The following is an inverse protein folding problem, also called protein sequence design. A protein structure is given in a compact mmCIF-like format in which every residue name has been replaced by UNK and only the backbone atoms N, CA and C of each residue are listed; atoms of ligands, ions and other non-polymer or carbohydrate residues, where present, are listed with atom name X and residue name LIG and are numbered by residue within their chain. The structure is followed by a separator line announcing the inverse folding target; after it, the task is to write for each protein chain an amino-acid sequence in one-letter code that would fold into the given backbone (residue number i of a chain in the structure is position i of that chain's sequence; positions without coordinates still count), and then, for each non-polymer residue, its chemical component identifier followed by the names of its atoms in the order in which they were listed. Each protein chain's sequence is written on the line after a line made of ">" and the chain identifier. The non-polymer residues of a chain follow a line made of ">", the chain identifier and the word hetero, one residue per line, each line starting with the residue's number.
data_IF_573369405587
#
_entry.id   IF_573369405587
#
_cell.length_a   1.000
_cell.length_b   1.000
_cell.length_c   1.000
_cell.angle_alpha   90.00
_cell.angle_beta   90.00
_cell.angle_gamma   90.00
#
_symmetry.space_group_name_H-M   'P 1'
#
loop_
_entity.id
_entity.type
_entity.pdbx_description
1 polymer ?
#
# COMPACT_ATOMS: atom_id res chain seq x y z
N UNK A 1 -61.65 56.06 -32.40
CA UNK A 1 -62.62 55.18 -31.14
C UNK A 1 -62.64 54.10 -30.96
N UNK A 2 -61.61 53.56 -30.43
CA UNK A 2 -61.09 53.18 -29.06
C UNK A 2 -62.88 52.28 -28.71
N UNK A 3 -62.80 51.16 -27.75
CA UNK A 3 -61.83 50.40 -27.61
C UNK A 3 -62.25 48.97 -27.52
N UNK A 4 -60.84 48.11 -27.16
CA UNK A 4 -61.36 46.57 -26.76
C UNK A 4 -62.33 45.98 -25.92
N UNK A 5 -63.26 44.64 -26.70
CA UNK A 5 -63.40 44.08 -25.36
C UNK A 5 -62.84 43.23 -24.30
N UNK A 6 -63.43 42.62 -23.00
CA UNK A 6 -62.87 42.65 -22.11
C UNK A 6 -62.52 41.30 -21.88
N UNK A 7 -61.45 40.67 -21.07
CA UNK A 7 -60.86 39.44 -20.82
C UNK A 7 -61.28 38.60 -19.69
N UNK A 8 -61.75 37.41 -19.98
CA UNK A 8 -61.74 36.23 -18.70
C UNK A 8 -62.22 35.73 -17.77
N UNK A 9 -62.64 34.56 -16.88
CA UNK A 9 -62.15 33.49 -17.39
C UNK A 9 -63.20 32.67 -17.24
N UNK A 10 -62.47 31.39 -18.08
CA UNK A 10 -62.77 30.01 -18.11
C UNK A 10 -61.93 28.86 -17.86
N UNK A 11 -62.00 28.29 -16.53
CA UNK A 11 -61.40 26.81 -16.98
C UNK A 11 -60.36 26.56 -15.69
N UNK A 12 -59.86 26.70 -14.85
CA UNK A 12 -59.08 25.33 -14.09
C UNK A 12 -59.67 23.89 -14.34
N UNK A 13 -58.44 23.73 -15.10
CA UNK A 13 -58.00 21.91 -14.71
C UNK A 13 -56.54 21.82 -13.99
N UNK A 14 -57.12 21.20 -12.89
CA UNK A 14 -56.27 20.57 -11.79
C UNK A 14 -55.54 19.54 -12.20
N UNK A 15 -54.74 19.59 -13.68
CA UNK A 15 -53.58 18.77 -13.49
C UNK A 15 -52.71 18.15 -12.51
N UNK A 16 -53.13 17.00 -11.91
CA UNK A 16 -52.29 16.33 -10.56
C UNK A 16 -51.00 16.62 -10.89
N UNK A 17 -50.00 17.49 -10.76
CA UNK A 17 -48.53 16.97 -10.70
C UNK A 17 -48.10 15.95 -9.73
N UNK A 18 -47.66 14.56 -10.43
CA UNK A 18 -47.36 13.93 -9.60
C UNK A 18 -45.72 14.28 -9.42
N UNK A 19 -45.43 15.17 -8.43
CA UNK A 19 -43.51 15.32 -8.19
C UNK A 19 -43.68 13.64 -8.49
N UNK A 20 -42.56 13.15 -9.33
CA UNK A 20 -41.74 12.37 -9.15
C UNK A 20 -40.76 12.21 -8.01
N UNK A 21 -41.01 12.03 -7.24
CA UNK A 21 -40.65 11.91 -5.81
C UNK A 21 -39.28 11.00 -6.33
N UNK A 22 -38.21 11.46 -7.08
CA UNK A 22 -36.30 10.89 -7.61
C UNK A 22 -36.39 10.95 -5.92
N UNK A 23 -36.21 9.80 -5.12
CA UNK A 23 -35.67 9.70 -3.80
C UNK A 23 -34.48 10.14 -3.96
N UNK A 24 -33.54 10.92 -3.77
CA UNK A 24 -31.93 11.49 -3.54
C UNK A 24 -31.50 10.21 -2.92
N UNK A 25 -31.14 9.33 -4.38
CA UNK A 25 -29.53 8.35 -3.42
C UNK A 25 -28.67 9.05 -2.35
N UNK A 26 -29.19 8.67 -1.19
CA UNK A 26 -28.35 9.37 -0.25
C UNK A 26 -26.76 9.06 -0.89
N UNK A 27 -26.24 10.40 0.07
CA UNK A 27 -24.74 10.47 -0.32
C UNK A 27 -23.85 9.72 0.06
N UNK A 28 -24.73 8.66 0.94
CA UNK A 28 -24.29 7.50 2.02
C UNK A 28 -24.18 6.81 0.92
N UNK A 29 -25.44 6.16 0.11
CA UNK A 29 -25.02 5.22 -0.87
C UNK A 29 -24.24 5.21 -1.81
N UNK A 30 -23.83 6.38 -2.76
CA UNK A 30 -22.41 6.90 -3.16
C UNK A 30 -21.54 6.55 -2.87
N UNK A 31 -21.70 6.47 -1.59
CA UNK A 31 -19.53 6.40 -0.84
C UNK A 31 -20.00 4.73 -0.60
N UNK A 32 -20.46 4.30 -0.45
CA UNK A 32 -20.54 2.73 -0.67
C UNK A 32 -20.35 2.10 -1.73
N UNK A 33 -21.06 2.46 -2.66
CA UNK A 33 -20.75 1.86 -4.25
C UNK A 33 -19.24 2.16 -4.88
N UNK A 34 -19.05 3.62 -4.69
CA UNK A 34 -17.48 3.84 -4.80
C UNK A 34 -16.21 2.98 -4.24
N UNK A 35 -16.46 2.43 -2.68
CA UNK A 35 -15.54 1.73 -1.92
C UNK A 35 -15.57 0.40 -2.80
N UNK A 36 -16.86 0.10 -2.42
CA UNK A 36 -17.17 -1.01 -3.16
C UNK A 36 -16.23 -1.83 -4.64
N UNK A 37 -16.58 -0.36 -5.39
CA UNK A 37 -15.35 -0.34 -6.90
C UNK A 37 -13.99 -0.68 -6.62
N UNK A 38 -13.82 0.55 -5.52
CA UNK A 38 -12.19 0.05 -4.97
C UNK A 38 -11.86 -1.18 -4.79
N UNK A 39 -13.03 -2.26 -3.53
CA UNK A 39 -12.74 -3.20 -3.54
C UNK A 39 -12.49 -4.10 -4.39
N UNK A 40 -13.72 -4.00 -5.32
CA UNK A 40 -13.26 -5.04 -6.79
C UNK A 40 -12.33 -5.01 -7.44
N UNK A 41 -11.69 -3.27 -7.52
CA UNK A 41 -10.50 -3.32 -8.24
C UNK A 41 -9.19 -4.09 -7.66
N UNK A 42 -9.27 -4.41 -6.26
CA UNK A 42 -8.11 -4.51 -5.59
C UNK A 42 -8.06 -6.45 -5.57
N UNK A 43 -7.32 -6.51 -6.30
CA UNK A 43 -7.19 -8.11 -6.11
C UNK A 43 -6.70 -8.96 -4.27
N UNK A 44 -7.59 -10.12 -4.15
CA UNK A 44 -8.28 -10.35 -3.53
C UNK A 44 -7.29 -11.64 -2.99
N UNK A 45 -6.65 -12.44 -3.65
CA UNK A 45 -5.99 -13.50 -3.84
C UNK A 45 -4.83 -13.64 -4.76
N UNK A 46 -3.34 -14.63 -4.74
CA UNK A 46 -2.71 -14.60 -4.98
C UNK A 46 -2.80 -14.59 -6.87
N UNK A 47 -3.58 -15.36 -7.19
CA UNK A 47 -3.97 -16.18 -8.56
C UNK A 47 -4.57 -14.24 -9.16
N UNK A 48 -5.50 -13.46 -8.74
CA UNK A 48 -5.72 -12.41 -8.87
C UNK A 48 -4.50 -11.30 -8.83
N UNK A 49 -4.02 -11.21 -7.83
CA UNK A 49 -2.33 -10.48 -7.86
C UNK A 49 -1.56 -10.99 -9.34
N UNK A 50 -1.40 -11.66 -9.55
CA UNK A 50 -1.01 -12.83 -10.94
C UNK A 50 -1.33 -12.03 -12.33
N UNK A 51 -2.86 -12.44 -12.04
CA UNK A 51 -3.79 -12.23 -13.26
C UNK A 51 -3.74 -10.27 -13.58
N UNK A 52 -3.67 -9.55 -12.53
CA UNK A 52 -3.71 -7.98 -12.52
C UNK A 52 -2.50 -7.60 -13.10
N UNK A 53 -1.26 -8.10 -12.52
CA UNK A 53 0.24 -8.16 -12.88
C UNK A 53 -0.23 -8.30 -14.58
N UNK A 54 -0.17 -9.30 -14.76
CA UNK A 54 -0.50 -9.89 -16.30
C UNK A 54 -0.79 -8.41 -16.90
N UNK A 55 -2.34 -8.01 -16.97
CA UNK A 55 -3.53 -7.73 -17.37
C UNK A 55 -2.70 -6.04 -17.45
N UNK A 56 -1.90 -5.55 -16.86
CA UNK A 56 -0.81 -4.10 -16.48
C UNK A 56 0.04 -4.23 -17.09
N UNK A 57 0.70 -5.56 -17.33
CA UNK A 57 2.02 -4.98 -18.04
C UNK A 57 3.14 -5.27 -16.60
N UNK A 58 2.99 -5.66 -15.91
CA UNK A 58 3.64 -5.80 -14.35
C UNK A 58 4.00 -7.12 -13.91
N UNK A 59 4.28 -7.98 -14.56
CA UNK A 59 4.45 -9.41 -14.35
C UNK A 59 5.75 -10.27 -13.96
N UNK A 60 6.40 -9.55 -15.09
CA UNK A 60 7.86 -10.06 -15.25
C UNK A 60 8.74 -8.82 -14.25
N UNK A 61 10.04 -8.97 -14.26
CA UNK A 61 11.45 -8.21 -14.11
C UNK A 61 11.42 -6.80 -14.81
N UNK A 62 11.50 -6.92 -16.36
CA UNK A 62 11.60 -6.45 -17.15
C UNK A 62 10.11 -5.29 -17.40
N UNK A 63 8.72 -5.70 -17.68
CA UNK A 63 7.82 -5.63 -17.59
C UNK A 63 7.67 -4.41 -15.98
N UNK A 64 8.10 -4.56 -14.76
CA UNK A 64 8.38 -3.89 -13.85
C UNK A 64 9.08 -2.68 -13.92
N UNK A 65 10.49 -3.29 -14.32
CA UNK A 65 11.12 -1.83 -14.95
C UNK A 65 10.52 -0.83 -15.51
N UNK A 66 10.25 -1.17 -16.82
CA UNK A 66 9.55 -0.71 -17.89
C UNK A 66 8.60 0.50 -17.39
N UNK A 67 7.53 -0.59 -16.60
CA UNK A 67 6.66 0.18 -15.88
C UNK A 67 6.89 1.36 -15.10
N UNK A 68 7.95 1.06 -13.85
CA UNK A 68 8.34 2.07 -13.36
C UNK A 68 8.86 3.06 -14.15
N UNK A 69 9.61 3.31 -14.93
CA UNK A 69 10.29 4.24 -15.91
C UNK A 69 9.46 5.17 -16.72
N UNK A 70 8.18 4.32 -17.15
CA UNK A 70 7.29 5.22 -17.90
C UNK A 70 6.62 6.14 -16.62
N UNK A 71 6.35 5.44 -15.26
CA UNK A 71 5.76 6.48 -14.71
C UNK A 71 6.78 7.28 -13.99
N UNK A 72 8.08 6.86 -13.98
CA UNK A 72 8.98 7.93 -13.34
C UNK A 72 9.32 9.10 -14.37
N UNK A 73 9.05 8.84 -15.58
CA UNK A 73 9.39 9.63 -16.51
C UNK A 73 8.12 10.36 -17.02
N UNK A 74 7.27 10.50 -16.74
CA UNK A 74 5.42 10.58 -17.02
C UNK A 74 5.22 10.23 -18.51
N UNK A 75 5.65 9.13 -18.79
CA UNK A 75 5.41 8.24 -20.36
C UNK A 75 3.88 7.61 -20.37
N UNK A 76 3.24 7.49 -19.00
CA UNK A 76 2.44 6.63 -18.80
C UNK A 76 0.72 7.09 -19.53
N UNK A 77 0.00 6.32 -19.88
CA UNK A 77 -1.55 6.86 -20.42
C UNK A 77 -2.12 7.40 -19.52
N UNK A 78 -2.44 6.30 -18.64
CA UNK A 78 -2.83 6.81 -17.54
C UNK A 78 -3.16 8.23 -16.88
N UNK A 79 -4.22 8.83 -17.61
CA UNK A 79 -3.90 10.58 -17.02
C UNK A 79 -4.80 10.89 -15.82
N UNK A 80 -5.43 9.82 -15.08
CA UNK A 80 -5.91 9.74 -13.45
C UNK A 80 -4.32 9.86 -12.65
N UNK A 81 -3.34 9.15 -12.91
CA UNK A 81 -2.01 9.04 -12.01
C UNK A 81 -1.32 10.06 -13.04
N UNK A 82 -1.21 10.90 -13.96
CA UNK A 82 -0.41 11.55 -14.06
C UNK A 82 -0.89 12.85 -13.18
N UNK A 83 -2.15 13.43 -13.54
CA UNK A 83 -2.67 14.29 -12.32
C UNK A 83 -2.70 13.75 -11.00
N UNK A 84 -2.84 12.82 -10.50
CA UNK A 84 -2.40 12.23 -9.43
C UNK A 84 -0.49 12.95 -8.72
N UNK A 85 0.04 12.31 -9.46
CA UNK A 85 1.40 12.88 -9.40
C UNK A 85 1.75 14.39 -9.88
N UNK A 86 0.77 15.01 -10.41
CA UNK A 86 0.85 16.18 -10.35
C UNK A 86 -0.16 17.01 -9.35
N UNK A 87 -0.61 16.75 -8.69
CA UNK A 87 -1.16 17.34 -7.09
C UNK A 87 -0.36 16.89 -5.88
N UNK A 88 0.43 15.59 -5.83
CA UNK A 88 1.57 15.30 -5.39
C UNK A 88 2.35 16.12 -5.54
N UNK A 89 3.22 16.73 -6.61
CA UNK A 89 3.97 17.96 -6.50
C UNK A 89 3.62 19.17 -6.53
N UNK A 90 2.62 19.47 -5.88
CA UNK A 90 1.78 20.61 -6.07
C UNK A 90 1.61 20.69 -4.20
N UNK A 91 1.35 20.01 -3.20
CA UNK A 91 1.94 19.28 -2.19
C UNK A 91 3.01 20.13 -1.82
N UNK A 92 4.33 19.25 -2.15
CA UNK A 92 5.57 19.48 -2.47
C UNK A 92 5.87 20.97 -2.30
N UNK A 93 5.49 21.36 -3.44
CA UNK A 93 5.85 22.93 -4.09
C UNK A 93 5.85 24.11 -3.09
N UNK A 94 4.18 23.63 -2.22
CA UNK A 94 3.46 24.28 -1.35
C UNK A 94 3.77 24.15 -0.52
N UNK A 95 4.14 22.50 0.27
CA UNK A 95 5.18 23.03 1.86
C UNK A 95 6.22 23.75 1.93
N UNK A 96 6.84 23.83 0.57
CA UNK A 96 8.11 24.65 0.79
C UNK A 96 7.98 26.25 0.29
N UNK A 97 7.11 26.59 1.08
CA UNK A 97 6.54 28.46 0.27
C UNK A 97 6.09 28.47 -0.79
N UNK A 98 6.21 27.86 -1.98
CA UNK A 98 5.86 28.27 -2.98
C UNK A 98 4.38 28.18 -3.84
N UNK A 99 3.84 28.12 -3.29
CA UNK A 99 2.06 28.48 -3.41
C UNK A 99 1.72 29.15 -4.97
N UNK A 100 1.90 30.33 -4.85
CA UNK A 100 1.80 30.51 -6.30
C UNK A 100 2.44 29.50 -7.79
N UNK A 101 3.70 29.23 -7.89
CA UNK A 101 4.19 28.25 -8.73
C UNK A 101 3.71 27.12 -8.49
N UNK A 102 3.10 26.39 -7.31
CA UNK A 102 2.46 25.32 -7.33
C UNK A 102 0.98 24.99 -7.58
N UNK A 103 0.52 26.44 -7.55
CA UNK A 103 -1.48 26.74 -8.30
C UNK A 103 -1.24 26.42 -10.54
N UNK A 104 -0.12 27.64 -10.67
CA UNK A 104 0.14 27.63 -11.92
C UNK A 104 0.41 26.60 -12.13
N UNK A 105 1.25 25.63 -11.99
CA UNK A 105 1.73 24.57 -12.83
C UNK A 105 0.72 23.30 -12.56
N UNK A 106 -0.11 23.55 -11.55
CA UNK A 106 -1.78 22.65 -11.23
C UNK A 106 -2.22 23.14 -12.32
N UNK A 107 -2.41 24.47 -12.39
CA UNK A 107 -3.73 24.72 -13.33
C UNK A 107 -3.30 24.76 -15.21
N UNK A 108 -1.78 24.88 -15.62
CA UNK A 108 -1.47 24.16 -16.44
C UNK A 108 -1.61 23.00 -16.65
N UNK A 109 -1.56 21.70 -15.72
CA UNK A 109 -1.79 20.47 -16.39
C UNK A 109 -2.53 19.73 -16.00
N UNK A 110 -3.33 20.29 -15.26
CA UNK A 110 -4.76 19.52 -14.85
C UNK A 110 -5.91 20.15 -15.76
N UNK A 111 -6.17 21.53 -14.74
CA UNK A 111 -7.33 22.52 -15.40
C UNK A 111 -7.44 24.09 -14.50
N UNK A 112 -7.55 24.88 -15.04
CA UNK A 112 -8.30 25.90 -14.67
C UNK A 112 -9.22 26.49 -12.99
N UNK A 113 -8.86 25.26 -12.07
CA UNK A 113 -9.54 25.45 -10.85
C UNK A 113 -9.15 26.63 -10.04
N UNK A 114 -10.15 26.90 -9.34
CA UNK A 114 -10.36 27.65 -8.38
C UNK A 114 -8.85 27.11 -7.16
N UNK A 115 -8.54 28.17 -6.38
CA UNK A 115 -8.07 27.80 -5.30
C UNK A 115 -8.07 26.92 -3.85
N UNK A 116 -9.58 26.94 -3.69
CA UNK A 116 -10.43 25.92 -2.80
C UNK A 116 -10.23 24.46 -3.46
N UNK A 117 -10.40 24.59 -5.03
CA UNK A 117 -10.42 23.24 -5.58
C UNK A 117 -9.09 22.62 -5.45
N UNK A 118 -8.10 23.63 -5.41
CA UNK A 118 -6.53 22.57 -5.35
C UNK A 118 -6.50 22.27 -4.34
N UNK A 119 -6.71 23.27 -3.03
CA UNK A 119 -6.68 22.89 -1.60
C UNK A 119 -7.52 21.64 -1.76
N UNK A 120 -8.40 21.40 -1.75
CA UNK A 120 -9.60 20.47 -1.73
C UNK A 120 -8.65 18.56 -2.19
N UNK A 121 -8.20 19.06 -3.65
CA UNK A 121 -7.73 17.74 -3.84
C UNK A 121 -6.21 17.60 -3.31
N UNK A 122 -5.60 18.62 -3.08
CA UNK A 122 -4.16 18.21 -1.87
C UNK A 122 -4.32 17.79 -0.54
N UNK A 123 -5.59 18.10 -0.01
CA UNK A 123 -6.04 17.12 1.07
C UNK A 123 -6.44 15.69 0.92
N UNK A 124 -7.52 15.66 0.11
CA UNK A 124 -7.49 14.25 -0.39
C UNK A 124 -6.71 13.23 -0.80
N UNK A 125 -5.35 13.58 -1.17
CA UNK A 125 -4.17 13.14 -1.99
C UNK A 125 -3.20 13.11 -0.71
N UNK A 126 -3.06 14.16 0.12
CA UNK A 126 -2.41 13.57 1.44
C UNK A 126 -3.41 12.48 2.34
N UNK A 127 -4.54 12.96 2.36
CA UNK A 127 -5.58 11.85 3.22
C UNK A 127 -5.21 10.29 2.77
N UNK A 128 -5.41 10.22 1.28
CA UNK A 128 -4.95 8.99 0.48
C UNK A 128 -3.30 8.50 1.20
N UNK A 129 -2.84 9.30 0.09
CA UNK A 129 -1.36 8.55 1.35
C UNK A 129 -1.44 8.13 2.51
N UNK A 130 -1.73 8.84 3.59
CA UNK A 130 -2.04 8.41 4.60
C UNK A 130 -2.47 7.36 5.27
N UNK A 131 -3.55 7.12 4.06
CA UNK A 131 -4.64 5.95 4.28
C UNK A 131 -4.00 4.74 3.55
N UNK A 132 -3.19 5.12 3.17
CA UNK A 132 -2.24 3.69 2.70
C UNK A 132 -1.20 3.15 3.75
N UNK A 133 -1.12 4.16 4.95
CA UNK A 133 0.54 3.86 5.56
C UNK A 133 -0.73 2.60 7.00
N UNK A 134 -1.45 2.54 7.49
CA UNK A 134 -2.11 1.49 7.90
C UNK A 134 -1.74 0.28 7.54
N UNK A 135 -2.20 -0.09 5.70
CA UNK A 135 -2.11 -0.98 5.03
C UNK A 135 -0.78 -1.46 5.03
N UNK A 136 0.06 -0.46 4.68
CA UNK A 136 0.95 -0.70 4.56
C UNK A 136 2.01 -1.85 5.82
N UNK A 137 1.39 -1.26 6.62
CA UNK A 137 1.97 -1.96 8.07
C UNK A 137 1.45 -2.97 8.48
N UNK A 138 0.55 -3.20 7.73
CA UNK A 138 -0.54 -4.75 8.20
C UNK A 138 -0.02 -6.11 7.88
N UNK A 139 0.77 -5.65 6.24
CA UNK A 139 1.54 -6.54 5.70
C UNK A 139 1.29 -6.69 4.41
N UNK A 140 0.21 -5.65 3.34
CA UNK A 140 0.27 -6.03 2.14
C UNK A 140 1.89 -5.00 1.61
N UNK A 141 2.52 -4.27 2.16
CA UNK A 141 3.81 -3.66 1.67
C UNK A 141 3.47 -3.25 0.16
N UNK A 142 4.31 -3.33 -0.65
CA UNK A 142 4.42 -2.79 -1.75
C UNK A 142 3.03 -2.90 -2.70
N UNK A 143 2.61 -4.21 -2.20
CA UNK A 143 0.62 -4.25 -2.74
C UNK A 143 -0.12 -3.15 -2.63
N UNK A 144 0.27 -2.08 -1.45
CA UNK A 144 -0.33 -1.21 -1.27
C UNK A 144 -0.51 -0.27 -2.34
N UNK A 145 0.94 0.42 -2.56
CA UNK A 145 1.20 1.23 -3.73
C UNK A 145 0.75 0.61 -4.79
N UNK A 146 0.79 -0.72 -5.17
CA UNK A 146 0.70 -1.25 -7.00
C UNK A 146 -1.24 -1.32 -6.84
N UNK A 147 -1.89 -1.60 -5.80
CA UNK A 147 -2.98 -1.82 -6.33
C UNK A 147 -3.95 -0.74 -6.34
N UNK A 148 -3.33 0.92 -5.46
CA UNK A 148 -3.75 2.14 -5.44
C UNK A 148 -3.49 2.80 -6.44
N UNK A 149 -2.40 3.10 -7.12
CA UNK A 149 -2.07 3.79 -8.18
C UNK A 149 -2.13 3.09 -9.78
N UNK A 150 -1.91 1.45 -10.02
CA UNK A 150 -2.41 0.66 -10.63
C UNK A 150 -3.59 0.45 -11.07
N UNK A 151 -4.08 -0.15 -10.20
CA UNK A 151 -5.26 -0.88 -10.61
C UNK A 151 -6.68 0.18 -10.21
N UNK A 152 -6.74 0.94 -9.24
CA UNK A 152 -7.80 1.39 -8.36
C UNK A 152 -7.98 3.14 -9.68
N UNK A 153 -9.02 3.58 -9.55
CA UNK A 153 -9.63 4.90 -9.92
C UNK A 153 -8.83 5.98 -8.63
N UNK A 154 -8.15 7.01 -9.15
CA UNK A 154 -7.20 7.39 -8.08
C UNK A 154 -7.57 8.75 -8.63
N UNK A 155 -8.54 9.71 -9.71
CA UNK A 155 -9.12 10.67 -9.74
C UNK A 155 -9.40 11.08 -8.52
N UNK A 156 -9.23 13.06 -8.44
CA UNK A 156 -9.87 13.45 -6.99
C UNK A 156 -11.26 13.70 -6.61
N UNK A 157 -12.04 13.18 -7.85
CA UNK A 157 -13.31 12.86 -7.04
C UNK A 157 -13.41 11.72 -6.08
N UNK A 158 -13.02 10.26 -6.71
CA UNK A 158 -12.62 9.30 -5.72
C UNK A 158 -11.85 9.50 -4.71
N UNK A 159 -10.93 9.96 -4.58
CA UNK A 159 -10.07 9.89 -3.18
C UNK A 159 -10.41 10.52 -1.92
N UNK A 160 -11.66 11.09 -2.36
CA UNK A 160 -12.46 12.30 -0.93
C UNK A 160 -12.95 10.98 -0.77
N UNK A 161 -13.74 10.02 -1.43
CA UNK A 161 -14.67 9.09 -0.80
C UNK A 161 -13.93 7.70 -0.25
N UNK A 162 -13.15 7.49 -0.61
CA UNK A 162 -11.62 6.08 -0.02
C UNK A 162 -11.64 7.21 1.65
N UNK A 163 -11.24 8.00 1.70
CA UNK A 163 -10.86 8.78 2.87
C UNK A 163 -11.60 9.63 3.97
N UNK A 164 -12.85 9.18 3.67
CA UNK A 164 -13.80 9.78 4.64
C UNK A 164 -13.97 8.72 6.00
N UNK A 165 -13.67 7.30 5.78
CA UNK A 165 -13.92 6.50 6.92
C UNK A 165 -12.26 5.33 6.60
N UNK A 166 -11.07 5.92 7.29
CA UNK A 166 -9.79 5.51 7.09
C UNK A 166 -10.40 4.17 7.25
N UNK A 167 -10.48 2.78 8.24
CA UNK A 167 -11.42 1.78 8.03
C UNK A 167 -11.47 1.21 7.07
N UNK A 168 -12.60 1.82 6.21
CA UNK A 168 -12.97 1.29 5.05
C UNK A 168 -11.98 1.01 3.73
N UNK A 169 -11.33 2.06 3.79
CA UNK A 169 -10.45 1.93 2.57
C UNK A 169 -9.34 0.71 3.45
N UNK A 170 -9.28 0.25 4.34
CA UNK A 170 -7.98 -0.69 4.89
C UNK A 170 -9.43 -1.91 4.34
N UNK A 171 -9.85 -1.94 4.62
CA UNK A 171 -11.29 -3.30 4.29
C UNK A 171 -11.16 -3.35 3.00
N UNK A 172 -10.52 -2.98 2.23
CA UNK A 172 -10.70 -3.34 0.62
C UNK A 172 -9.29 -4.09 0.17
N UNK A 173 -8.43 -4.03 1.03
CA UNK A 173 -7.43 -4.62 0.49
C UNK A 173 -7.33 -5.97 1.81
N UNK A 174 -6.27 -7.38 0.91
CA UNK A 174 -6.58 -8.74 1.77
C UNK A 174 -5.98 -8.56 2.87
N UNK A 175 -6.19 -9.75 4.18
CA UNK A 175 -5.59 -9.60 5.38
C UNK A 175 -4.25 -10.59 5.36
N UNK A 176 -3.67 -11.31 4.03
CA UNK A 176 -2.31 -11.29 3.72
C UNK A 176 -1.48 -10.34 3.75
N UNK A 177 -0.04 -10.95 4.47
CA UNK A 177 1.28 -10.16 4.33
C UNK A 177 2.03 -10.68 2.98
N UNK A 178 3.22 -9.54 2.51
CA UNK A 178 3.77 -9.78 1.67
C UNK A 178 5.06 -10.22 2.24
N UNK A 179 5.01 -11.12 2.88
CA UNK A 179 6.25 -11.88 3.49
C UNK A 179 6.99 -12.65 2.86
N UNK A 180 7.01 -13.11 1.17
CA UNK A 180 7.50 -13.36 0.75
C UNK A 180 8.57 -12.39 -0.82
N UNK A 181 9.65 -12.69 -0.91
CA UNK A 181 9.94 -11.64 -2.08
C UNK A 181 9.80 -11.51 -3.11
N UNK A 182 9.02 -10.23 -3.66
CA UNK A 182 8.53 -9.74 -4.83
C UNK A 182 9.45 -8.97 -5.56
N UNK A 183 9.54 -9.17 -6.96
CA UNK A 183 9.98 -8.62 -7.86
C UNK A 183 9.89 -6.83 -7.64
N UNK A 184 8.15 -6.74 -7.64
CA UNK A 184 7.86 -5.35 -7.65
C UNK A 184 7.82 -4.83 -6.62
N UNK A 185 8.83 -5.63 -4.99
CA UNK A 185 8.97 -4.46 -3.84
C UNK A 185 9.78 -4.42 -4.50
N UNK A 186 10.85 -4.21 -5.22
CA UNK A 186 12.25 -3.39 -5.40
C UNK A 186 11.95 -2.20 -6.55
N UNK A 187 10.87 -2.40 -6.98
CA UNK A 187 10.61 -0.71 -7.41
C UNK A 187 9.44 -0.66 -7.24
N UNK A 188 9.14 -0.25 -5.75
CA UNK A 188 7.99 0.08 -5.10
C UNK A 188 7.46 1.24 -5.88
N UNK A 189 5.79 1.53 -6.33
CA UNK A 189 5.65 2.83 -6.92
C UNK A 189 5.02 3.74 -5.78
N UNK A 190 5.84 3.59 -4.82
CA UNK A 190 5.76 5.12 -3.36
C UNK A 190 5.46 6.42 -3.88
N UNK A 191 4.67 6.75 -3.56
CA UNK A 191 4.77 8.52 -4.24
C UNK A 191 6.15 9.20 -3.98
N UNK A 192 6.28 9.16 -2.55
CA UNK A 192 7.54 9.84 -2.35
C UNK A 192 8.57 9.27 -2.93
N UNK A 193 9.07 8.25 -3.68
CA UNK A 193 9.83 7.79 -4.01
C UNK A 193 10.11 8.62 -5.80
N UNK A 194 8.85 8.62 -6.13
CA UNK A 194 8.04 8.57 -8.06
C UNK A 194 8.79 10.11 -7.76
N UNK A 195 8.17 10.74 -6.63
CA UNK A 195 8.50 12.42 -6.59
C UNK A 195 10.00 13.16 -6.28
N UNK A 196 11.12 12.26 -5.70
CA UNK A 196 12.12 12.43 -4.96
C UNK A 196 13.26 12.30 -6.52
N UNK A 197 12.65 11.31 -7.50
CA UNK A 197 12.97 11.06 -8.42
C UNK A 197 12.92 11.73 -9.67
N UNK A 198 11.95 12.60 -10.22
CA UNK A 198 11.38 13.69 -10.55
C UNK A 198 11.79 14.80 -10.61
N UNK A 199 12.28 15.79 -8.89
CA UNK A 199 12.71 16.73 -8.26
C UNK A 199 14.10 16.05 -7.43
N UNK A 200 14.86 16.09 -7.97
CA UNK A 200 16.32 15.49 -7.54
C UNK A 200 16.49 16.32 -6.47
N UNK A 201 16.62 17.67 -6.59
CA UNK A 201 16.81 19.11 -5.93
C UNK A 201 16.06 19.05 -4.65
N UNK A 202 15.35 18.23 -3.97
CA UNK A 202 14.04 18.67 -3.11
C UNK A 202 14.31 17.56 -2.14
N UNK A 203 14.79 17.92 -0.98
CA UNK A 203 14.90 16.87 -0.10
C UNK A 203 14.18 15.87 0.21
N UNK A 204 14.45 14.41 0.58
CA UNK A 204 13.33 13.27 0.76
C UNK A 204 12.84 13.58 1.64
N UNK A 205 13.13 14.30 2.82
CA UNK A 205 12.49 14.88 4.05
C UNK A 205 11.68 15.51 3.84
N UNK A 206 11.44 17.06 3.11
CA UNK A 206 10.67 17.55 2.70
C UNK A 206 9.38 16.58 1.91
N UNK A 207 9.67 16.23 0.60
CA UNK A 207 8.50 15.25 0.00
C UNK A 207 7.32 14.26 1.15
N UNK A 208 8.64 13.70 2.42
CA UNK A 208 7.27 12.65 3.05
C UNK A 208 6.76 13.73 4.14
N UNK A 209 7.13 15.09 4.26
CA UNK A 209 5.91 15.63 5.30
C UNK A 209 5.70 16.38 4.60
N UNK A 210 5.43 16.88 3.55
CA UNK A 210 4.69 17.18 2.56
C UNK A 210 3.27 16.53 1.83
N UNK A 211 3.93 14.93 1.42
CA UNK A 211 3.07 14.04 1.62
C UNK A 211 2.15 13.39 2.78
N UNK A 212 2.68 13.49 3.64
CA UNK A 212 2.50 13.34 5.41
C UNK A 212 2.52 11.85 5.51
N UNK A 213 3.75 10.89 4.70
CA UNK A 213 4.24 10.16 5.05
C UNK A 213 5.27 9.65 5.72
N UNK A 214 5.78 8.53 6.37
CA UNK A 214 6.93 7.58 7.28
C UNK A 214 6.96 6.54 6.91
N UNK A 215 6.41 5.76 6.07
CA UNK A 215 6.46 4.25 6.30
C UNK A 215 7.83 3.76 5.34
N UNK A 216 8.07 4.48 4.48
CA UNK A 216 9.47 4.31 3.75
C UNK A 216 10.38 5.63 3.70
N UNK A 217 12.27 5.17 4.30
CA UNK A 217 13.14 6.06 4.21
C UNK A 217 13.75 6.26 3.21
N UNK A 218 15.05 7.11 3.40
CA UNK A 218 15.77 7.90 2.53
C UNK A 218 16.74 6.26 1.73
N UNK A 219 17.13 5.51 2.75
CA UNK A 219 17.91 4.32 2.54
C UNK A 219 16.90 3.52 1.88
N UNK A 220 16.03 3.17 2.10
CA UNK A 220 14.90 2.38 1.19
C UNK A 220 14.83 2.87 -0.87
N UNK A 221 14.67 4.39 -0.39
CA UNK A 221 15.09 5.30 -1.50
C UNK A 221 16.49 5.21 -2.43
N UNK A 222 17.29 4.81 -1.93
CA UNK A 222 18.79 4.49 -2.06
C UNK A 222 18.63 3.29 -2.63
N UNK A 223 18.33 1.76 -2.38
CA UNK A 223 17.87 0.41 -2.72
C UNK A 223 17.32 1.02 -3.74
N UNK A 224 16.30 1.65 -4.11
CA UNK A 224 15.08 1.86 -5.02
C UNK A 224 16.17 2.27 -6.43
N UNK A 225 16.70 3.59 -6.52
CA UNK A 225 17.83 4.15 -7.39
C UNK A 225 19.02 3.02 -7.59
N UNK A 226 19.38 2.27 -6.65
CA UNK A 226 20.51 1.55 -7.33
C UNK A 226 19.71 0.26 -8.15
N UNK A 227 18.54 -0.19 -7.80
CA UNK A 227 17.56 -1.31 -8.87
C UNK A 227 17.49 -0.29 -9.88
N UNK A 228 17.02 0.48 -9.95
CA UNK A 228 16.71 1.36 -11.46
C UNK A 228 17.83 1.63 -12.36
N UNK A 229 18.83 2.19 -11.70
CA UNK A 229 20.26 2.22 -12.08
C UNK A 229 20.84 1.11 -12.99
N UNK A 230 20.67 -0.15 -11.94
CA UNK A 230 21.32 -1.52 -12.20
C UNK A 230 20.47 -1.92 -13.78
N UNK A 231 19.45 -1.53 -14.09
CA UNK A 231 18.03 -2.18 -14.44
C UNK A 231 17.61 -3.60 -14.40
N UNK A 232 17.73 -3.79 -13.17
CA UNK A 232 17.62 -5.38 -12.53
C UNK A 232 16.85 -5.51 -11.59
N UNK A 233 15.52 -5.53 -11.75
CA UNK A 233 14.36 -5.59 -10.51
C UNK A 233 14.77 -6.91 -10.07
N UNK A 234 14.64 -6.98 -8.61
CA UNK A 234 15.40 -8.36 -8.13
C UNK A 234 14.26 -8.64 -7.13
N UNK A 235 13.66 -9.86 -7.04
CA UNK A 235 12.97 -10.32 -5.52
C UNK A 235 13.18 -9.65 -4.20
N UNK A 236 12.06 -8.92 -3.35
CA UNK A 236 12.60 -8.40 -2.25
C UNK A 236 11.47 -8.27 -1.67
N UNK A 237 11.95 -7.80 0.06
CA UNK A 237 10.41 -7.88 0.72
C UNK A 237 10.91 -6.44 1.67
N UNK A 238 9.99 -5.13 1.26
CA UNK A 238 10.25 -4.09 2.15
C UNK A 238 10.31 -4.04 3.20
N UNK A 239 11.37 -3.32 3.88
CA UNK A 239 11.07 -3.03 5.43
C UNK A 239 9.85 -2.50 6.09
N UNK A 240 10.14 -2.63 7.52
CA UNK A 240 9.09 -1.75 7.76
C UNK A 240 10.01 -0.96 8.98
N UNK A 241 8.88 0.38 9.09
CA UNK A 241 9.45 1.56 9.84
C UNK A 241 10.19 1.09 10.97
N UNK A 242 11.36 1.61 11.30
CA UNK A 242 11.94 1.01 12.79
C UNK A 242 11.53 1.26 13.78
N UNK A 243 10.64 2.57 13.90
CA UNK A 243 9.48 3.10 14.49
C UNK A 243 7.90 2.74 14.35
N UNK A 244 7.62 1.54 13.64
CA UNK A 244 6.68 0.85 14.05
C UNK A 244 5.73 0.77 14.98
N UNK A 245 4.70 0.93 15.96
CA UNK A 245 4.28 0.85 16.80
C UNK A 245 4.06 -1.02 17.14
N UNK A 246 4.21 -1.36 18.17
CA UNK A 246 4.58 -3.18 18.46
C UNK A 246 3.31 -3.67 17.84
N UNK A 247 2.09 -2.68 17.92
CA UNK A 247 1.05 -3.63 17.57
C UNK A 247 0.53 -3.72 16.14
N UNK A 248 1.42 -3.29 15.20
CA UNK A 248 1.11 -3.40 13.85
C UNK A 248 2.01 -4.99 13.34
N UNK A 249 3.27 -4.97 14.63
CA UNK A 249 3.66 -6.42 14.33
C UNK A 249 3.46 -7.65 15.48
N UNK A 250 2.61 -7.85 15.71
CA UNK A 250 1.33 -8.47 16.81
C UNK A 250 0.75 -9.48 15.87
N UNK A 251 -0.10 -8.66 14.25
CA UNK A 251 -0.72 -9.47 13.61
C UNK A 251 0.32 -11.08 12.79
N UNK A 252 1.97 -10.45 12.40
CA UNK A 252 2.51 -11.71 11.91
C UNK A 252 2.58 -12.70 12.97
N UNK A 253 2.20 -12.54 14.00
CA UNK A 253 2.50 -14.12 14.75
C UNK A 253 0.93 -14.27 15.23
N UNK A 254 0.33 -15.45 14.15
CA UNK A 254 -0.78 -16.29 14.89
C UNK A 254 -1.68 -16.03 13.51
N UNK A 255 -1.40 -16.91 12.29
CA UNK A 255 -2.58 -17.84 11.46
C UNK A 255 -2.14 -19.54 11.34
N UNK A 256 -1.94 -20.16 12.50
CA UNK A 256 -2.16 -21.59 12.73
C UNK A 256 -2.76 -22.10 10.92
N UNK A 257 -2.40 -22.80 9.44
CA UNK A 257 -2.84 -23.45 8.87
C UNK A 257 -4.19 -24.17 8.97
N UNK A 258 -5.42 -24.26 8.56
CA UNK A 258 -6.10 -25.01 8.83
C UNK A 258 -5.81 -26.27 8.27
N UNK A 259 -5.56 -27.01 8.97
CA UNK A 259 -5.14 -29.25 8.43
C UNK A 259 -6.65 -29.31 8.59
N UNK A 260 -6.95 -30.05 7.57
CA UNK A 260 -8.51 -30.51 6.87
C UNK A 260 -8.64 -31.43 7.74
N UNK A 261 -10.17 -31.75 8.06
CA UNK A 261 -11.04 -32.49 8.63
C UNK A 261 -10.24 -33.76 8.46
N UNK A 262 -10.31 -34.92 9.61
CA UNK A 262 -11.09 -36.20 9.61
C UNK A 262 -11.41 -36.65 11.18
N UNK A 263 -12.55 -37.46 10.73
CA UNK A 263 -13.78 -37.34 11.56
C UNK A 263 -13.59 -38.54 12.59
N UNK A 264 -14.46 -38.69 13.75
CA UNK A 264 -15.04 -39.12 14.78
C UNK A 264 -14.38 -40.20 15.99
N UNK A 265 -14.78 -39.63 17.38
CA UNK A 265 -15.70 -40.52 18.03
C UNK A 265 -16.83 -40.16 19.34
N UNK A 266 -17.69 -39.86 19.52
CA UNK A 266 -18.86 -40.47 20.07
C UNK A 266 -17.94 -40.01 21.54
N UNK A 267 -19.37 -39.45 22.21
CA UNK A 267 -20.35 -39.28 23.44
C UNK A 267 -19.09 -39.23 25.19
N UNK A 268 -19.68 -38.62 25.70
CA UNK A 268 -20.70 -38.12 27.00
C UNK A 268 -20.69 -37.01 27.72
N UNK A 269 -21.09 -36.79 28.03
CA UNK A 269 -21.44 -34.95 29.16
C UNK A 269 -21.23 -34.94 30.10
N UNK A 270 -20.12 -34.73 30.65
CA UNK A 270 -19.87 -34.44 32.13
C UNK A 270 -19.25 -32.85 32.54
N UNK A 271 -20.50 -32.26 32.91
CA UNK A 271 -20.15 -30.94 33.72
C UNK A 271 -19.05 -30.99 34.89
N UNK A 272 -18.36 -30.07 34.19
CA UNK A 272 -16.91 -29.95 35.36
C UNK A 272 -16.53 -28.26 35.09
N UNK A 273 -17.48 -27.36 35.28
CA UNK A 273 -17.50 -25.83 35.09
C UNK A 273 -16.61 -25.34 36.47
N UNK A 274 -15.45 -25.58 36.09
CA UNK A 274 -14.59 -25.10 37.25
C UNK A 274 -13.05 -25.16 36.96
N UNK A 275 -12.69 -26.25 36.36
CA UNK A 275 -11.08 -26.53 35.39
C UNK A 275 -10.19 -25.75 34.71
N UNK A 276 -10.83 -24.33 34.07
CA UNK A 276 -10.19 -24.59 33.21
C UNK A 276 -10.26 -22.56 33.20
N UNK A 277 -10.24 -22.04 34.44
CA UNK A 277 -10.01 -20.72 35.17
C UNK A 277 -8.44 -20.09 35.01
N UNK A 278 -8.55 -19.54 33.38
CA UNK A 278 -6.68 -19.24 33.07
C UNK A 278 -6.23 -17.93 34.24
N UNK A 279 -5.25 -17.89 34.67
CA UNK A 279 -4.49 -16.99 35.08
C UNK A 279 -4.88 -15.44 34.36
N UNK A 280 -5.85 -14.61 34.73
CA UNK A 280 -5.76 -13.12 34.03
C UNK A 280 -4.46 -12.44 34.09
N UNK A 281 -3.13 -12.73 34.13
CA UNK A 281 -2.17 -12.41 34.26
C UNK A 281 -0.65 -13.26 34.45
N UNK A 282 0.05 -13.20 33.13
CA UNK A 282 1.83 -14.13 33.42
C UNK A 282 2.79 -13.21 33.61
N UNK A 283 3.06 -13.20 34.40
CA UNK A 283 4.59 -11.93 34.21
C UNK A 283 5.42 -12.76 33.97
N UNK A 284 5.32 -12.10 32.55
CA UNK A 284 6.43 -12.76 31.38
C UNK A 284 7.55 -11.93 31.65
N UNK A 285 8.69 -12.45 32.56
CA UNK A 285 10.06 -12.12 32.57
C UNK A 285 11.08 -12.90 31.87
N UNK A 286 11.29 -12.26 31.00
CA UNK A 286 12.10 -13.21 29.89
C UNK A 286 13.60 -12.86 29.81
N UNK A 287 14.05 -13.74 30.33
CA UNK A 287 15.62 -13.89 30.90
C UNK A 287 16.37 -13.89 29.20
N UNK A 288 16.92 -12.48 28.69
CA UNK A 288 17.72 -11.91 27.63
C UNK A 288 18.94 -12.95 27.71
N UNK A 289 19.43 -13.82 26.91
CA UNK A 289 20.24 -14.32 27.18
C UNK A 289 20.90 -13.37 26.46
N UNK A 290 22.18 -13.06 26.44
CA UNK A 290 23.38 -12.49 26.01
C UNK A 290 24.15 -13.37 25.13
N UNK A 291 24.12 -13.25 23.63
CA UNK A 291 24.79 -13.69 22.91
C UNK A 291 26.10 -13.35 23.04
N UNK A 292 27.42 -14.46 23.10
CA UNK A 292 28.85 -13.89 22.93
C UNK A 292 29.35 -13.48 22.73
N UNK A 293 30.23 -12.35 22.17
CA UNK A 293 31.07 -11.37 21.82
C UNK A 293 31.71 -12.39 20.76
N UNK A 294 32.44 -13.31 20.60
CA UNK A 294 32.54 -14.06 20.15
C UNK A 294 31.71 -14.75 18.86
N UNK A 295 30.84 -15.47 19.06
CA UNK A 295 29.32 -15.42 18.04
C UNK A 295 29.03 -14.18 17.55
N UNK A 296 29.12 -12.67 17.87
CA UNK A 296 28.86 -11.58 17.21
C UNK A 296 29.98 -11.20 16.14
N UNK A 297 31.36 -11.60 16.54
CA UNK A 297 32.23 -11.36 15.86
C UNK A 297 32.71 -12.17 14.14
N UNK A 298 32.28 -13.84 15.04
CA UNK A 298 31.99 -14.64 13.90
C UNK A 298 31.16 -14.63 13.07
N UNK A 299 29.76 -13.89 13.38
CA UNK A 299 28.82 -13.24 12.49
C UNK A 299 29.22 -11.98 11.45
N UNK A 300 30.01 -11.32 11.89
CA UNK A 300 30.30 -10.19 11.03
C UNK A 300 31.68 -10.74 10.69
N UNK A 301 32.57 -11.70 10.75
CA UNK A 301 33.39 -11.77 9.72
C UNK A 301 32.69 -12.83 8.74
N UNK A 302 31.63 -13.74 8.95
CA UNK A 302 31.11 -14.62 7.77
C UNK A 302 30.38 -13.58 6.57
N UNK A 303 29.01 -12.66 7.46
CA UNK A 303 29.10 -11.61 6.32
C UNK A 303 29.69 -10.98 5.68
N UNK A 304 31.01 -10.52 5.84
CA UNK A 304 32.11 -9.93 5.15
C UNK A 304 32.63 -10.85 4.15
N UNK A 305 32.48 -11.95 4.13
CA UNK A 305 32.66 -13.54 2.96
C UNK A 305 31.71 -13.83 2.19
N UNK A 306 30.66 -13.41 2.51
CA UNK A 306 29.42 -14.03 1.28
C UNK A 306 29.61 -12.82 0.24
N UNK A 307 30.68 -13.51 -0.56
CA UNK A 307 30.22 -12.94 -1.89
C UNK A 307 29.08 -13.17 -2.90
N UNK A 308 28.23 -12.57 -3.63
CA UNK A 308 27.04 -12.42 -3.62
C UNK A 308 27.05 -13.04 -5.05
N UNK A 309 28.49 -13.59 -5.74
CA UNK A 309 28.23 -14.35 -7.01
C UNK A 309 28.18 -15.58 -7.68
N UNK A 310 27.86 -16.28 -6.14
CA UNK A 310 27.63 -17.71 -6.46
C UNK A 310 25.88 -18.13 -6.86
N UNK A 311 25.21 -17.20 -7.47
CA UNK A 311 23.99 -17.52 -7.59
C UNK A 311 24.18 -18.54 -8.81
N UNK A 312 23.40 -19.65 -9.05
CA UNK A 312 23.58 -20.56 -9.66
C UNK A 312 21.96 -20.61 -10.40
N UNK A 313 21.26 -20.65 -11.10
CA UNK A 313 19.55 -20.92 -11.89
C UNK A 313 20.02 -22.81 -12.18
N UNK A 314 19.18 -22.97 -11.39
CA UNK A 314 18.54 -24.20 -12.02
C UNK A 314 17.91 -24.07 -12.71
N UNK A 315 17.72 -24.95 -13.95
CA UNK A 315 16.84 -25.16 -15.32
C UNK A 315 15.55 -25.47 -14.59
N UNK A 316 13.84 -25.19 -15.05
CA UNK A 316 13.14 -25.19 -14.81
C UNK A 316 12.29 -25.33 -14.01
N UNK A 317 13.05 -25.21 -12.62
CA UNK A 317 12.60 -24.47 -11.45
C UNK A 317 12.65 -22.97 -10.66
N UNK A 318 11.45 -22.49 -9.71
CA UNK A 318 11.52 -21.19 -9.45
C UNK A 318 12.37 -20.74 -8.39
N UNK A 319 13.45 -22.22 -7.81
CA UNK A 319 14.43 -21.95 -6.65
C UNK A 319 15.86 -21.69 -7.54
N UNK A 320 16.36 -20.90 -6.38
CA UNK A 320 18.05 -20.53 -6.40
C UNK A 320 18.33 -21.34 -5.75
N UNK A 321 19.27 -22.19 -5.87
CA UNK A 321 20.48 -22.90 -4.76
C UNK A 321 21.15 -22.29 -4.73
N UNK A 322 21.34 -21.43 -3.53
CA UNK A 322 22.37 -20.69 -2.57
C UNK A 322 23.61 -22.05 -2.07
N UNK A 323 24.66 -22.05 -3.01
CA UNK A 323 25.91 -23.02 -2.13
C UNK A 323 26.50 -22.11 -1.01
N UNK A 324 26.08 -22.64 -0.24
CA UNK A 324 26.16 -22.65 1.06
C UNK A 324 27.70 -22.44 1.29
N UNK A 325 28.59 -21.85 1.92
CA UNK A 325 29.74 -21.32 2.63
C UNK A 325 29.83 -22.84 3.86
N UNK A 326 31.10 -23.56 3.10
CA UNK A 326 31.29 -25.07 3.46
C UNK A 326 31.36 -24.86 5.29
N UNK A 327 31.48 -23.25 6.00
CA UNK A 327 31.91 -22.97 7.58
C UNK A 327 29.92 -22.71 8.05
N UNK A 328 29.18 -22.62 6.81
CA UNK A 328 28.02 -22.29 7.53
C UNK A 328 26.81 -23.27 9.22
N UNK A 329 27.54 -24.55 8.27
CA UNK A 329 26.64 -25.30 9.69
C UNK A 329 27.53 -25.16 10.70
N UNK A 330 28.97 -25.47 11.21
CA UNK A 330 29.59 -24.70 12.38
C UNK A 330 29.05 -24.09 12.56
N UNK A 331 28.90 -22.48 12.15
CA UNK A 331 28.34 -21.72 13.13
C UNK A 331 26.96 -21.50 13.53
N UNK A 332 25.84 -22.51 12.99
CA UNK A 332 24.61 -23.13 13.38
C UNK A 332 24.71 -23.77 14.58
N UNK A 333 25.53 -25.33 14.14
CA UNK A 333 25.69 -25.94 15.48
C UNK A 333 26.65 -25.29 16.36
N UNK A 334 27.40 -24.32 17.02
CA UNK A 334 27.75 -23.49 17.61
C UNK A 334 27.09 -22.54 18.63
N UNK A 335 26.07 -21.75 17.64
CA UNK A 335 24.81 -20.99 17.80
C UNK A 335 23.90 -22.48 19.10
N UNK A 336 23.72 -23.49 18.66
CA UNK A 336 23.05 -23.99 18.59
C UNK A 336 23.72 -24.50 20.49
N UNK A 337 24.58 -25.55 20.65
CA UNK A 337 25.61 -25.55 21.65
C UNK A 337 25.62 -24.47 22.69
N UNK A 338 25.77 -23.11 22.24
CA UNK A 338 25.57 -22.14 23.51
C UNK A 338 24.16 -21.87 23.53
N UNK A 339 23.15 -22.19 22.82
CA UNK A 339 21.57 -22.15 23.70
C UNK A 339 21.11 -23.05 24.39
N UNK A 340 21.85 -24.07 24.06
CA UNK A 340 21.22 -25.33 25.27
C UNK A 340 22.36 -26.06 26.28
N UNK A 341 23.48 -25.72 26.13
CA UNK A 341 24.33 -25.60 27.20
C UNK A 341 24.58 -24.72 28.13
#
# INVERSE_FOLDING_TARGET
>A
MSGQPPIRPEQGSYGQFQVATSQPKTLYSRSKDILAKLRESIPQNETQWQQARDLHGYSTAGNVLQKTRDILENRITKQDLRNFLTIASCCVDWHLGRKQEAYQRFKMQISAATELTIQKYMSSLRAMVQAMEPVYLRGPRHRVFEGTLLYSRIGPSFLTHYTKETGAFDSCFPAFSCTHPETQASMPLAPAFILKYRHPQQSFGDICAALCTEVLDEDDYAKFICVLERGRPIPTVLSLPAKAPYTALSVIKCQPEPAGDDQRASANPVDDLDMFALPKSFPLVYKVFGISDAVQQLLQEVTHRINFESLREVPNTPLLEFQWIDNYDMVVDQVVVDLVG
#
